data_IF_090428081840
#
_entry.id   IF_090428081840
#
_cell.length_a   1.000
_cell.length_b   1.000
_cell.length_c   1.000
_cell.angle_alpha   90.00
_cell.angle_beta   90.00
_cell.angle_gamma   90.00
#
_symmetry.space_group_name_H-M   'P 1'
#
loop_
_entity.id
_entity.type
_entity.pdbx_description
1 polymer ?
#
# COMPACT_ATOMS: atom_id res chain seq x y z
N UNK A 1 49.72 -10.27 47.97
CA UNK A 1 49.42 -8.96 47.09
C UNK A 1 48.65 -9.49 45.77
N UNK A 2 47.48 -8.74 45.79
CA UNK A 2 46.41 -8.67 44.41
C UNK A 2 46.15 -9.99 43.49
N UNK A 3 45.88 -10.85 43.75
CA UNK A 3 45.16 -11.60 42.63
C UNK A 3 44.17 -10.79 41.93
N UNK A 4 44.52 -10.45 40.25
CA UNK A 4 43.52 -9.12 39.92
C UNK A 4 43.45 -10.44 38.82
N UNK A 5 41.85 -10.90 38.63
CA UNK A 5 40.86 -11.36 38.11
C UNK A 5 40.93 -10.95 36.54
N UNK A 6 41.59 -11.37 35.30
CA UNK A 6 41.46 -11.37 34.10
C UNK A 6 40.46 -11.58 33.71
N UNK A 7 39.73 -10.89 33.34
CA UNK A 7 37.92 -11.26 32.96
C UNK A 7 37.66 -10.31 31.93
N UNK A 8 38.28 -9.32 31.49
CA UNK A 8 38.17 -8.33 30.42
C UNK A 8 38.26 -8.81 28.98
N UNK A 9 38.96 -9.78 28.72
CA UNK A 9 38.82 -10.53 27.40
C UNK A 9 37.93 -11.28 26.46
N UNK A 10 37.49 -11.79 27.76
CA UNK A 10 36.33 -13.16 27.41
C UNK A 10 35.08 -12.43 26.85
N UNK A 11 34.67 -11.40 27.71
CA UNK A 11 32.88 -10.53 27.93
C UNK A 11 33.64 -9.59 26.71
N UNK A 12 34.60 -9.16 26.38
CA UNK A 12 34.41 -8.77 24.41
C UNK A 12 34.54 -9.62 23.39
N UNK A 13 34.63 -10.50 23.13
CA UNK A 13 34.94 -12.06 22.76
C UNK A 13 33.01 -12.58 22.48
N UNK A 14 32.50 -12.38 23.63
CA UNK A 14 31.21 -12.82 23.44
C UNK A 14 30.27 -11.96 23.32
N UNK A 15 30.64 -10.83 23.42
CA UNK A 15 29.92 -9.30 22.80
C UNK A 15 29.80 -9.27 21.32
N UNK A 16 31.18 -9.31 20.88
CA UNK A 16 31.54 -8.96 19.54
C UNK A 16 30.50 -10.15 18.40
N UNK A 17 30.88 -11.97 19.39
CA UNK A 17 29.86 -12.74 18.39
C UNK A 17 28.50 -12.51 18.69
N UNK A 18 27.49 -11.57 19.57
CA UNK A 18 26.26 -11.40 20.04
C UNK A 18 25.87 -10.28 18.29
N UNK A 19 27.26 -9.52 18.94
CA UNK A 19 26.60 -7.92 17.65
C UNK A 19 26.76 -8.43 16.15
N UNK A 20 28.10 -9.35 15.89
CA UNK A 20 28.01 -9.60 14.73
C UNK A 20 26.84 -10.99 14.63
N UNK A 21 26.27 -11.52 15.01
CA UNK A 21 25.17 -12.60 15.17
C UNK A 21 23.87 -11.66 14.99
N UNK A 22 23.98 -10.78 15.54
CA UNK A 22 22.19 -9.49 15.43
C UNK A 22 22.35 -8.71 13.84
N UNK A 23 23.57 -8.38 13.72
CA UNK A 23 23.87 -7.55 12.51
C UNK A 23 23.25 -8.48 11.60
N UNK A 24 24.05 -9.82 11.30
CA UNK A 24 23.54 -10.50 10.22
C UNK A 24 22.39 -10.82 10.05
N UNK A 25 21.48 -11.02 11.11
CA UNK A 25 19.75 -11.50 10.62
C UNK A 25 19.63 -10.18 10.33
N UNK A 26 19.50 -9.31 10.87
CA UNK A 26 19.25 -7.54 10.59
C UNK A 26 19.38 -7.15 9.04
N UNK A 27 20.68 -7.66 9.10
CA UNK A 27 21.16 -7.18 7.34
C UNK A 27 20.05 -8.18 6.12
N UNK A 28 20.11 -9.12 6.26
CA UNK A 28 19.46 -10.53 5.53
C UNK A 28 17.44 -10.07 5.83
N UNK A 29 17.25 -9.74 6.64
CA UNK A 29 15.97 -9.51 7.05
C UNK A 29 15.41 -8.65 6.09
N UNK A 30 16.48 -7.09 6.11
CA UNK A 30 15.99 -5.99 5.05
C UNK A 30 16.47 -6.38 3.75
N UNK A 31 17.36 -7.07 3.29
CA UNK A 31 17.65 -7.65 1.97
C UNK A 31 16.30 -8.17 1.12
N UNK A 32 15.75 -9.18 2.32
CA UNK A 32 14.78 -10.24 1.69
C UNK A 32 13.43 -8.99 1.28
N UNK A 33 12.89 -8.41 2.68
CA UNK A 33 12.01 -7.44 2.34
C UNK A 33 11.79 -6.25 1.56
N UNK A 34 13.06 -5.87 1.27
CA UNK A 34 13.41 -4.73 0.10
C UNK A 34 13.78 -5.09 -0.85
N UNK A 35 14.07 -6.81 -1.54
CA UNK A 35 13.76 -7.55 -2.51
C UNK A 35 12.56 -7.69 -3.02
N UNK A 36 11.85 -8.61 -2.27
CA UNK A 36 10.34 -8.68 -2.47
C UNK A 36 9.51 -7.95 -1.88
N UNK A 37 9.78 -6.36 -1.63
CA UNK A 37 8.58 -5.38 -1.33
C UNK A 37 7.47 -6.03 -0.18
N UNK A 38 7.86 -6.45 0.45
CA UNK A 38 7.05 -7.20 1.95
C UNK A 38 6.70 -6.30 2.97
N UNK A 39 7.30 -4.97 2.85
CA UNK A 39 7.29 -3.89 4.11
C UNK A 39 5.60 -3.73 4.63
N UNK A 40 5.04 -4.14 5.59
CA UNK A 40 3.43 -4.50 6.15
C UNK A 40 2.76 -2.85 5.34
N UNK A 41 3.79 -1.77 4.54
CA UNK A 41 3.58 -0.53 4.15
C UNK A 41 3.15 -0.49 2.49
N UNK A 42 3.49 -1.43 1.97
CA UNK A 42 3.85 -1.53 0.63
C UNK A 42 3.37 -2.47 -0.18
N UNK A 43 2.13 -2.70 -0.77
CA UNK A 43 1.79 -3.52 -1.55
C UNK A 43 2.55 -3.87 -2.61
N UNK A 44 2.41 -5.00 -3.35
CA UNK A 44 3.65 -5.22 -3.86
C UNK A 44 3.30 -4.63 -5.13
N UNK A 45 4.57 -4.44 -5.76
CA UNK A 45 4.31 -3.87 -7.37
C UNK A 45 3.29 -4.74 -8.06
N UNK A 46 3.37 -5.68 -8.23
CA UNK A 46 2.88 -6.90 -9.25
C UNK A 46 1.02 -6.65 -8.97
N UNK A 47 0.79 -7.05 -7.77
CA UNK A 47 -0.46 -6.47 -7.05
C UNK A 47 -1.10 -5.73 -7.23
N UNK A 48 -0.59 -4.17 -7.55
CA UNK A 48 -0.32 -2.97 -7.86
C UNK A 48 -1.14 -3.22 -9.50
N UNK A 49 0.00 -3.22 -10.07
CA UNK A 49 -0.25 -3.33 -11.42
C UNK A 49 -1.66 -4.45 -12.27
N UNK A 50 -1.80 -5.66 -11.36
CA UNK A 50 -2.74 -6.43 -11.63
C UNK A 50 -4.25 -5.91 -10.84
N UNK A 51 -4.28 -5.45 -9.68
CA UNK A 51 -5.53 -4.84 -9.14
C UNK A 51 -5.77 -3.48 -10.51
N UNK A 52 -4.90 -2.75 -10.75
CA UNK A 52 -5.15 -1.53 -11.43
C UNK A 52 -5.71 -2.19 -13.50
N UNK A 53 -4.84 -3.69 -13.70
CA UNK A 53 -5.45 -4.25 -14.95
C UNK A 53 -7.02 -4.62 -14.84
N UNK A 54 -6.93 -5.15 -13.44
CA UNK A 54 -8.46 -5.58 -13.14
C UNK A 54 -9.87 -4.59 -13.00
N UNK A 55 -8.96 -3.44 -12.21
CA UNK A 55 -10.32 -2.24 -12.75
C UNK A 55 -10.54 -2.09 -13.97
N UNK A 56 -9.37 -1.34 -14.55
CA UNK A 56 -9.46 -1.21 -16.61
C UNK A 56 -10.59 -1.54 -17.05
N UNK A 57 -10.46 -3.27 -16.73
CA UNK A 57 -11.48 -3.94 -17.06
C UNK A 57 -12.88 -4.67 -16.77
N UNK A 58 -13.22 -3.38 -15.97
CA UNK A 58 -14.91 -3.22 -14.76
C UNK A 58 -15.61 -3.22 -16.33
N UNK A 59 -16.78 -3.51 -16.64
CA UNK A 59 -17.82 -2.96 -17.79
C UNK A 59 -18.82 -4.11 -17.33
N UNK A 60 -20.21 -3.77 -16.87
CA UNK A 60 -20.79 -2.45 -16.36
C UNK A 60 -21.05 -2.69 -15.02
N UNK A 61 -20.10 -1.81 -14.00
CA UNK A 61 -20.57 -1.92 -12.67
C UNK A 61 -21.41 -1.02 -11.94
N UNK A 62 -22.91 -1.38 -11.36
CA UNK A 62 -23.48 -0.55 -11.01
C UNK A 62 -23.11 0.30 -9.33
N UNK A 63 -23.16 1.67 -9.46
CA UNK A 63 -22.81 1.91 -8.31
C UNK A 63 -23.62 4.06 -7.85
N UNK A 64 -23.82 4.26 -6.58
CA UNK A 64 -24.89 5.19 -6.10
C UNK A 64 -24.80 6.32 -7.51
N UNK A 65 -23.29 7.16 -7.98
CA UNK A 65 -23.00 7.95 -8.74
C UNK A 65 -23.20 7.79 -10.68
N UNK A 66 -23.84 6.05 -11.03
CA UNK A 66 -23.99 5.73 -11.85
C UNK A 66 -23.41 4.74 -12.70
N UNK A 67 -23.30 4.17 -13.89
CA UNK A 67 -23.03 3.01 -14.30
C UNK A 67 -21.55 3.59 -14.62
N UNK A 68 -20.46 2.53 -14.40
CA UNK A 68 -19.34 2.58 -14.43
C UNK A 68 -18.75 1.24 -15.87
N UNK A 69 -18.49 1.96 -17.04
CA UNK A 69 -17.70 1.89 -17.98
C UNK A 69 -16.08 1.74 -18.14
N UNK A 70 -15.44 1.37 -17.34
CA UNK A 70 -13.87 1.83 -17.50
C UNK A 70 -12.97 1.29 -18.44
N UNK A 71 -12.21 1.56 -18.98
CA UNK A 71 -11.17 1.48 -20.42
C UNK A 71 -9.73 1.81 -19.73
N UNK A 72 -8.85 0.88 -20.58
CA UNK A 72 -7.38 2.22 -19.93
C UNK A 72 -7.78 3.20 -21.06
N UNK A 73 -7.96 3.86 -21.61
CA UNK A 73 -8.19 4.68 -21.86
C UNK A 73 -9.26 5.72 -21.25
N UNK A 74 -10.29 5.90 -20.79
CA UNK A 74 -11.32 6.22 -20.16
C UNK A 74 -11.06 5.86 -18.75
N UNK A 75 -10.95 6.39 -17.67
CA UNK A 75 -10.67 6.34 -16.42
C UNK A 75 -11.93 7.07 -15.60
N UNK A 76 -13.09 7.35 -16.47
CA UNK A 76 -14.27 8.18 -15.29
C UNK A 76 -15.23 7.09 -15.52
N UNK A 77 -15.44 6.49 -17.02
CA UNK A 77 -16.07 4.99 -17.03
C UNK A 77 -18.00 6.00 -16.97
N UNK A 78 -18.40 6.81 -17.01
CA UNK A 78 -19.65 7.29 -16.78
C UNK A 78 -19.94 8.27 -18.42
N UNK A 79 -21.29 7.35 -18.07
CA UNK A 79 -22.14 8.45 -20.01
C UNK A 79 -22.69 9.48 -19.08
N UNK A 80 -23.87 10.07 -20.63
CA UNK A 80 -24.67 10.95 -20.38
C UNK A 80 -25.71 10.67 -19.69
N UNK A 81 -26.13 9.40 -19.37
CA UNK A 81 -27.18 8.74 -18.08
C UNK A 81 -26.68 9.15 -16.84
N UNK A 82 -25.73 9.45 -16.67
CA UNK A 82 -24.90 9.78 -14.90
C UNK A 82 -25.27 10.80 -14.38
N UNK A 83 -25.41 12.30 -15.53
CA UNK A 83 -25.83 13.48 -15.33
C UNK A 83 -27.01 13.82 -14.98
N UNK A 84 -27.43 14.76 -13.65
CA UNK A 84 -28.84 14.50 -13.95
C UNK A 84 -28.29 16.90 -13.17
N UNK A 85 -29.36 17.43 -13.62
CA UNK A 85 -29.67 18.93 -13.28
C UNK A 85 -30.30 18.88 -11.85
N UNK A 86 -29.98 19.69 -11.52
CA UNK A 86 -30.58 20.26 -9.88
C UNK A 86 -31.28 21.44 -9.78
N UNK A 87 -32.09 21.63 -9.35
CA UNK A 87 -32.41 23.58 -9.24
C UNK A 87 -32.54 23.31 -7.69
N UNK A 88 -32.14 24.63 -6.86
CA UNK A 88 -32.71 25.30 -5.80
C UNK A 88 -33.99 25.97 -5.76
N UNK A 89 -35.08 25.10 -5.21
CA UNK A 89 -36.41 25.64 -5.04
C UNK A 89 -36.59 26.21 -3.28
N UNK A 90 -36.26 27.51 -3.14
CA UNK A 90 -36.45 27.64 -1.95
C UNK A 90 -35.41 27.14 -1.04
N UNK A 91 -35.65 26.61 0.13
CA UNK A 91 -34.60 25.73 0.46
C UNK A 91 -34.39 24.34 0.27
N UNK A 92 -34.99 23.63 -1.10
CA UNK A 92 -34.79 22.23 -1.35
C UNK A 92 -34.61 22.38 -2.61
N UNK A 93 -33.56 21.00 -2.75
CA UNK A 93 -33.11 20.80 -3.99
C UNK A 93 -34.14 19.58 -4.97
N UNK A 94 -34.37 20.11 -5.98
CA UNK A 94 -35.58 19.42 -6.89
C UNK A 94 -34.85 19.18 -8.42
N UNK A 95 -35.29 17.86 -8.64
CA UNK A 95 -34.63 17.26 -10.26
C UNK A 95 -35.07 18.90 -11.35
N UNK A 96 -34.18 19.34 -11.68
CA UNK A 96 -34.26 20.08 -13.30
C UNK A 96 -35.40 19.49 -14.12
N UNK A 97 -36.47 19.79 -14.34
CA UNK A 97 -38.14 19.13 -15.37
C UNK A 97 -37.93 20.58 -16.14
N UNK A 98 -37.36 20.93 -17.22
CA UNK A 98 -38.13 21.50 -18.39
C UNK A 98 -39.83 21.52 -18.52
#
# INVERSE_FOLDING_TARGET
MKRAWQWTSAASIVTAIVGAASSLTSRNTRKFTSENHVDARTVSGALRTALHAALERTKPLLASHGIFNMSASEHVGLDQRTRVMVQIVGSKSQLAVD
#
